data_IF_111722278502
#
_entry.id   IF_111722278502
#
_cell.length_a   1.000
_cell.length_b   1.000
_cell.length_c   1.000
_cell.angle_alpha   90.00
_cell.angle_beta   90.00
_cell.angle_gamma   90.00
#
_symmetry.space_group_name_H-M   'P 1'
#
loop_
_entity.id
_entity.type
_entity.pdbx_description
1 polymer ?
#
# COMPACT_ATOMS: atom_id res chain seq x y z
N UNK A 1 4.78 -23.82 -3.74
CA UNK A 1 5.85 -23.22 -2.55
C UNK A 1 4.52 -22.59 -1.67
N UNK A 2 4.75 -23.21 -0.32
CA UNK A 2 3.84 -22.87 0.77
C UNK A 2 3.94 -21.23 1.15
N UNK A 3 3.39 -20.52 0.69
CA UNK A 3 3.10 -18.78 1.17
C UNK A 3 2.68 -19.12 2.68
N UNK A 4 4.23 -18.99 3.69
CA UNK A 4 3.59 -18.75 5.06
C UNK A 4 2.86 -17.60 5.51
N UNK A 5 1.43 -18.15 5.03
CA UNK A 5 0.21 -16.74 5.72
C UNK A 5 0.77 -16.70 7.24
N UNK A 6 1.73 -15.91 7.51
CA UNK A 6 1.72 -15.42 9.00
C UNK A 6 0.22 -14.10 9.59
N UNK A 7 -0.44 -14.65 9.73
CA UNK A 7 -1.45 -14.11 10.56
C UNK A 7 -1.35 -13.72 11.69
N UNK A 8 -0.70 -12.12 11.96
CA UNK A 8 -0.97 -11.80 13.46
C UNK A 8 -2.13 -11.07 14.11
N UNK A 9 -3.02 -11.71 14.95
CA UNK A 9 -3.96 -11.36 15.32
C UNK A 9 -3.50 -10.16 16.63
N UNK A 10 -3.80 -8.84 16.31
CA UNK A 10 -3.30 -7.59 17.59
C UNK A 10 -4.67 -6.96 17.81
N UNK A 11 -5.03 -6.92 19.35
CA UNK A 11 -5.90 -6.15 19.77
C UNK A 11 -5.59 -4.67 19.81
N UNK A 12 -6.29 -3.62 19.30
CA UNK A 12 -5.97 -2.37 19.38
C UNK A 12 -7.09 -1.57 20.14
N UNK A 13 -7.48 -1.48 21.28
CA UNK A 13 -7.91 -1.13 22.56
C UNK A 13 -8.52 -2.48 22.67
N UNK A 14 -9.30 -2.44 23.95
CA UNK A 14 -10.59 -3.28 24.34
C UNK A 14 -11.48 -4.15 22.77
N UNK A 15 -11.95 -2.75 22.24
CA UNK A 15 -12.73 -2.77 21.78
C UNK A 15 -12.51 -3.43 19.76
N UNK A 16 -11.45 -3.51 19.28
CA UNK A 16 -11.05 -3.58 18.06
C UNK A 16 -9.61 -5.00 17.95
N UNK A 17 -10.07 -5.52 16.78
CA UNK A 17 -9.24 -6.50 16.74
C UNK A 17 -8.62 -6.61 15.24
N UNK A 18 -7.80 -6.77 15.01
CA UNK A 18 -7.23 -6.42 13.24
C UNK A 18 -6.27 -6.95 13.27
N UNK A 19 -6.79 -8.02 11.89
CA UNK A 19 -6.24 -9.23 11.24
C UNK A 19 -5.17 -8.49 10.08
N UNK A 20 -3.74 -8.62 10.81
CA UNK A 20 -2.67 -8.13 9.32
C UNK A 20 -1.72 -8.93 9.01
N UNK A 21 -1.74 -8.81 7.22
CA UNK A 21 -0.99 -9.78 6.34
C UNK A 21 -0.03 -9.26 6.17
N UNK A 22 1.33 -9.49 6.69
CA UNK A 22 2.83 -9.15 6.18
C UNK A 22 2.89 -9.84 4.56
N UNK A 23 2.86 -9.13 3.46
CA UNK A 23 3.13 -9.59 2.16
C UNK A 23 3.99 -9.17 1.45
N UNK A 24 5.13 -9.74 1.41
CA UNK A 24 6.38 -9.24 0.92
C UNK A 24 6.49 -8.45 -0.41
N UNK A 25 7.30 -7.68 -0.92
CA UNK A 25 7.27 -6.69 -1.93
C UNK A 25 8.01 -7.15 -3.21
N UNK A 26 9.06 -8.04 -2.99
CA UNK A 26 10.18 -8.70 -3.89
C UNK A 26 9.22 -8.67 -5.08
N UNK A 27 9.56 -8.77 -6.75
CA UNK A 27 8.83 -8.94 -7.76
C UNK A 27 8.59 -9.80 -8.33
N UNK A 28 8.67 -11.34 -7.97
CA UNK A 28 9.29 -12.47 -8.37
C UNK A 28 7.54 -13.13 -7.54
N UNK A 29 7.07 -12.33 -6.18
CA UNK A 29 5.91 -12.84 -5.33
C UNK A 29 4.71 -11.53 -5.53
N UNK A 30 5.29 -10.47 -6.12
CA UNK A 30 3.58 -9.48 -6.06
C UNK A 30 2.73 -10.09 -6.99
N UNK A 31 3.19 -10.91 -7.78
CA UNK A 31 1.92 -12.06 -8.37
C UNK A 31 0.61 -12.61 -7.69
N UNK A 32 1.43 -12.69 -6.18
CA UNK A 32 0.34 -13.18 -4.90
C UNK A 32 -0.17 -11.74 -4.09
N UNK A 33 -0.35 -11.08 -4.21
CA UNK A 33 -0.89 -9.47 -3.51
C UNK A 33 -2.53 -9.73 -3.63
N UNK A 34 -2.56 -10.35 -4.77
CA UNK A 34 -4.32 -10.83 -5.06
C UNK A 34 -4.89 -11.70 -4.23
N UNK A 35 -4.41 -12.44 -3.68
CA UNK A 35 -4.60 -13.32 -2.60
C UNK A 35 -5.26 -12.77 -1.54
N UNK A 36 -5.02 -11.56 -0.99
CA UNK A 36 -5.14 -10.61 0.37
C UNK A 36 -6.08 -9.59 -0.13
N UNK A 37 -6.33 -9.38 -1.10
CA UNK A 37 -7.56 -8.27 -1.88
C UNK A 37 -9.02 -8.23 -1.11
N UNK A 38 -9.54 -9.41 -1.34
CA UNK A 38 -10.78 -9.56 -0.45
C UNK A 38 -10.93 -9.73 1.44
N UNK A 39 -11.99 -8.42 1.57
CA UNK A 39 -12.10 -8.80 2.94
C UNK A 39 -11.23 -7.57 3.39
N UNK A 40 -10.63 -6.87 2.45
CA UNK A 40 -9.09 -5.80 2.96
C UNK A 40 -10.15 -4.60 3.15
N UNK A 41 -10.31 -4.16 5.09
CA UNK A 41 -10.39 -2.69 5.23
C UNK A 41 -9.72 -1.79 4.58
N UNK A 42 -8.48 -1.89 5.09
CA UNK A 42 -7.50 -1.05 5.06
C UNK A 42 -6.29 -1.65 4.36
N UNK A 43 -5.44 -0.77 3.36
CA UNK A 43 -4.18 -1.22 3.06
C UNK A 43 -3.15 -0.44 3.79
N UNK A 44 -2.02 -0.56 4.37
CA UNK A 44 -0.48 -0.07 4.67
C UNK A 44 0.27 -0.04 3.24
N UNK A 45 0.62 0.75 3.12
CA UNK A 45 1.90 0.99 1.84
C UNK A 45 2.96 1.62 2.32
N UNK A 46 3.98 0.37 2.74
CA UNK A 46 5.55 1.25 3.26
C UNK A 46 6.37 1.72 2.12
N UNK A 47 7.03 2.66 2.14
CA UNK A 47 7.79 3.57 1.19
C UNK A 47 8.95 3.39 1.78
N UNK A 48 10.16 2.89 1.30
CA UNK A 48 11.83 3.43 2.12
C UNK A 48 11.96 5.19 1.40
N UNK A 49 12.21 5.54 2.31
CA UNK A 49 11.91 7.12 1.98
C UNK A 49 13.83 7.33 2.02
N UNK A 50 14.56 6.76 2.00
CA UNK A 50 15.62 6.77 1.61
C UNK A 50 16.11 6.20 0.15
N UNK A 51 15.47 5.64 -0.17
CA UNK A 51 15.52 5.18 -1.87
C UNK A 51 14.67 5.31 -3.30
N UNK A 52 15.29 6.48 -3.32
CA UNK A 52 15.00 7.84 -4.72
C UNK A 52 14.72 6.66 -6.12
N UNK A 53 15.94 5.97 -5.76
CA UNK A 53 16.04 5.07 -7.21
C UNK A 53 14.75 3.89 -7.22
N UNK A 54 14.22 3.64 -6.40
CA UNK A 54 12.78 2.45 -6.59
C UNK A 54 11.40 3.22 -6.21
N UNK A 55 11.41 4.93 -6.26
CA UNK A 55 10.30 5.08 -5.98
C UNK A 55 9.58 5.46 -7.18
N UNK A 56 10.16 5.43 -8.42
CA UNK A 56 9.52 5.70 -9.24
C UNK A 56 8.15 4.11 -9.70
N UNK A 57 9.43 2.87 -9.11
CA UNK A 57 9.00 1.17 -9.43
C UNK A 57 7.66 1.13 -7.88
N UNK A 58 8.21 1.98 -6.81
CA UNK A 58 6.84 1.69 -6.40
C UNK A 58 5.82 2.82 -6.55
N UNK A 59 5.83 3.37 -7.33
CA UNK A 59 4.53 4.34 -7.66
C UNK A 59 3.85 3.58 -8.55
N UNK A 60 4.60 2.89 -9.38
CA UNK A 60 3.88 2.67 -10.79
C UNK A 60 3.44 1.16 -10.24
N UNK A 61 3.58 0.32 -9.05
CA UNK A 61 2.89 -1.10 -8.35
C UNK A 61 1.90 -0.33 -7.57
N UNK A 62 2.14 1.09 -6.51
CA UNK A 62 0.60 1.09 -6.29
C UNK A 62 -0.25 1.88 -7.12
N UNK A 63 -0.14 2.40 -8.29
CA UNK A 63 -0.78 2.57 -9.44
C UNK A 63 -1.50 1.47 -9.84
N UNK A 64 -0.73 0.81 -10.56
CA UNK A 64 -1.49 -0.87 -10.65
C UNK A 64 -2.31 -1.93 -9.99
N UNK A 65 -1.90 -1.43 -7.89
CA UNK A 65 -2.84 -2.47 -7.09
C UNK A 65 -3.83 -1.62 -6.96
N UNK A 66 -3.78 -0.31 -6.89
CA UNK A 66 -5.39 1.24 -6.90
C UNK A 66 -5.86 0.93 -7.75
N UNK A 67 -6.04 0.17 -8.88
CA UNK A 67 -7.02 -0.08 -9.88
C UNK A 67 -7.76 -1.37 -9.77
N UNK A 68 -7.48 -2.23 -8.96
CA UNK A 68 -7.99 -3.98 -8.04
C UNK A 68 -9.45 -3.11 -7.89
N UNK A 69 -10.15 -3.76 -8.35
CA UNK A 69 -11.70 -3.27 -7.59
C UNK A 69 -12.04 -4.28 -6.77
N UNK A 70 -11.24 -5.18 -6.30
CA UNK A 70 -11.49 -5.96 -4.99
C UNK A 70 -10.81 -4.82 -3.76
N UNK A 71 -10.09 -4.03 -4.23
CA UNK A 71 -9.99 -2.91 -3.00
C UNK A 71 -10.43 -1.87 -2.52
N UNK A 72 -11.65 -1.58 -3.79
CA UNK A 72 -12.50 -0.62 -3.74
C UNK A 72 -13.14 -0.07 -2.44
N UNK A 73 -13.32 0.93 -1.95
CA UNK A 73 -13.78 1.41 0.41
C UNK A 73 -12.49 0.95 0.79
N UNK A 74 -11.32 0.59 0.36
CA UNK A 74 -10.21 0.11 1.63
C UNK A 74 -9.71 1.46 1.51
N UNK A 75 -9.45 1.97 3.28
CA UNK A 75 -8.74 2.91 3.26
C UNK A 75 -7.22 2.70 2.79
N UNK A 76 -6.47 3.65 2.52
CA UNK A 76 -5.39 3.67 2.33
C UNK A 76 -4.04 4.73 3.14
N UNK A 77 -3.48 4.02 3.70
CA UNK A 77 -2.36 4.83 4.63
C UNK A 77 -0.78 4.68 4.22
N UNK A 78 -0.25 5.35 3.89
CA UNK A 78 1.11 5.17 3.13
C UNK A 78 2.30 6.36 4.54
N UNK A 79 3.36 4.69 4.60
CA UNK A 79 3.86 4.85 5.73
C UNK A 79 5.25 5.24 4.76
N UNK A 80 5.97 6.91 5.31
CA UNK A 80 7.08 7.26 5.02
C UNK A 80 8.19 6.34 5.89
N UNK A 81 8.57 4.86 5.56
CA UNK A 81 9.81 4.69 6.30
C UNK A 81 11.40 5.02 6.16
N UNK A 82 11.95 4.58 7.68
CA UNK A 82 13.48 5.01 7.96
C UNK A 82 13.82 6.58 7.77
N UNK A 83 13.33 7.28 8.14
CA UNK A 83 13.51 8.52 8.65
C UNK A 83 13.87 8.88 9.33
N UNK A 84 14.88 8.13 9.97
CA UNK A 84 16.31 8.23 10.61
C UNK A 84 17.23 8.29 9.78
N UNK A 85 16.94 7.67 8.60
CA UNK A 85 18.29 8.04 7.94
C UNK A 85 18.96 9.60 7.19
N UNK A 86 19.56 9.64 7.09
CA UNK A 86 20.23 10.83 6.82
C UNK A 86 20.16 11.16 5.13
N UNK A 87 19.24 12.19 4.55
CA UNK A 87 18.37 11.95 3.18
C UNK A 87 17.26 11.33 3.23
N UNK A 88 16.76 10.82 3.93
CA UNK A 88 15.52 10.29 3.65
C UNK A 88 14.61 11.34 3.00
N UNK A 89 13.20 10.90 2.22
CA UNK A 89 12.75 11.91 1.99
C UNK A 89 11.58 12.26 2.99
N UNK A 90 11.24 13.54 3.41
CA UNK A 90 9.52 14.03 3.67
C UNK A 90 8.37 13.28 3.02
N UNK A 91 7.43 12.96 4.17
CA UNK A 91 6.23 12.99 4.00
C UNK A 91 5.80 13.78 2.65
N UNK A 92 5.66 15.03 2.79
CA UNK A 92 5.26 15.63 1.58
C UNK A 92 5.98 15.54 0.05
N UNK A 93 7.42 14.84 0.05
CA UNK A 93 7.60 14.80 -1.09
C UNK A 93 7.43 13.58 -1.24
N UNK A 94 7.65 12.40 -0.26
CA UNK A 94 6.97 11.11 -0.98
C UNK A 94 5.33 11.24 -1.61
N UNK A 95 4.22 11.94 -1.25
CA UNK A 95 3.26 12.25 -1.21
C UNK A 95 3.35 13.43 -3.03
N UNK A 96 4.20 14.02 -3.14
CA UNK A 96 4.37 14.71 -3.69
C UNK A 96 5.09 13.48 -5.58
N UNK A 97 6.06 13.02 -5.09
CA UNK A 97 6.61 11.71 -5.71
C UNK A 97 5.59 10.53 -6.46
N UNK A 98 4.49 10.17 -5.69
CA UNK A 98 3.96 9.02 -5.80
C UNK A 98 2.40 9.29 -5.82
N UNK A 99 2.56 11.12 -6.30
CA UNK A 99 0.72 11.72 -7.05
C UNK A 99 -0.35 10.68 -6.58
N UNK A 100 -0.74 10.22 -5.30
CA UNK A 100 -1.70 9.28 -5.04
C UNK A 100 -3.00 10.11 -5.25
N UNK A 101 -2.50 11.53 -4.95
CA UNK A 101 -3.59 12.74 -4.85
C UNK A 101 -4.69 12.47 -6.33
N UNK A 102 -3.97 12.36 -7.42
CA UNK A 102 -4.34 12.46 -8.87
C UNK A 102 -4.57 10.90 -8.68
N UNK A 103 -3.83 10.06 -8.69
CA UNK A 103 -4.26 8.69 -8.86
C UNK A 103 -5.76 8.40 -7.98
N UNK A 104 -6.46 8.74 -7.09
CA UNK A 104 -7.59 8.62 -6.46
C UNK A 104 -8.55 9.35 -6.89
N UNK A 105 -8.11 11.10 -7.07
CA UNK A 105 -9.39 11.35 -7.59
C UNK A 105 -9.46 11.02 -9.55
N UNK A 106 -8.37 10.20 -10.37
CA UNK A 106 -8.83 9.70 -11.69
C UNK A 106 -9.71 8.69 -11.33
N UNK A 107 -9.38 7.88 -10.60
CA UNK A 107 -10.26 6.81 -10.27
C UNK A 107 -11.63 6.86 -9.77
N UNK A 108 -11.88 7.96 -8.66
CA UNK A 108 -13.38 8.27 -8.62
C UNK A 108 -13.37 8.97 -9.72
N UNK A 109 -13.09 9.66 -10.56
CA UNK A 109 -13.48 10.20 -12.02
C UNK A 109 -14.16 9.03 -12.69
N UNK A 110 -13.62 8.01 -12.74
CA UNK A 110 -13.82 7.25 -13.45
C UNK A 110 -14.92 6.18 -13.16
N UNK A 111 -15.38 5.80 -11.82
CA UNK A 111 -16.26 5.50 -11.46
C UNK A 111 -17.96 5.77 -11.56
N UNK A 112 -17.58 7.09 -12.01
CA UNK A 112 -18.60 8.33 -11.85
C UNK A 112 -19.39 8.46 -13.17
N UNK A 113 -18.61 7.56 -13.94
CA UNK A 113 -19.17 7.95 -15.71
C UNK A 113 -19.61 6.32 -16.01
N UNK A 114 -19.60 5.04 -15.37
CA UNK A 114 -20.00 4.17 -15.63
C UNK A 114 -21.39 3.86 -14.83
#
# INVERSE_FOLDING_TARGET
MKIKRKEKEMRILMVYTLNIWDVGGQRTIRSYWRNYFEQTDGLVWVVDSSDLRRLDDCKMELDNLLKEERLSGASLLILANKQDIKGALTQAEIAKILKVRQTIQSLQAGKAKA
#
